data_IF_627972229779
#
_entry.id   IF_627972229779
#
_cell.length_a   1.000
_cell.length_b   1.000
_cell.length_c   1.000
_cell.angle_alpha   90.00
_cell.angle_beta   90.00
_cell.angle_gamma   90.00
#
_symmetry.space_group_name_H-M   'P 1'
#
loop_
_entity.id
_entity.type
_entity.pdbx_description
1 polymer ?
#
# COMPACT_ATOMS: atom_id res chain seq x y z
N UNK A 1 0.60 -23.80 0.36
CA UNK A 1 0.73 -22.00 1.33
C UNK A 1 1.98 -22.17 1.38
N UNK A 2 2.38 -21.41 0.22
CA UNK A 2 4.25 -21.44 -0.27
C UNK A 2 4.09 -19.45 -0.35
N UNK A 3 3.14 -19.03 -1.12
CA UNK A 3 3.14 -17.67 -1.55
C UNK A 3 3.25 -17.05 -0.34
N UNK A 4 2.60 -17.40 0.93
CA UNK A 4 2.43 -16.27 2.02
C UNK A 4 3.45 -15.86 2.41
N UNK A 5 4.70 -16.34 2.39
CA UNK A 5 6.27 -16.72 2.96
C UNK A 5 6.77 -15.34 2.26
N UNK A 6 6.45 -15.18 1.24
CA UNK A 6 7.47 -14.39 -0.23
C UNK A 6 7.07 -12.86 0.31
N UNK A 7 5.93 -12.50 0.49
CA UNK A 7 5.36 -11.45 0.51
C UNK A 7 5.93 -10.58 1.82
N UNK A 8 5.91 -11.76 3.02
CA UNK A 8 6.49 -10.84 4.49
C UNK A 8 7.84 -10.70 4.36
N UNK A 9 9.02 -11.39 3.17
CA UNK A 9 10.34 -11.48 3.02
C UNK A 9 10.76 -10.23 1.65
N UNK A 10 9.83 -9.88 1.18
CA UNK A 10 9.76 -8.64 0.33
C UNK A 10 9.45 -7.67 0.37
N UNK A 11 8.70 -7.59 2.10
CA UNK A 11 8.46 -6.05 2.71
C UNK A 11 8.97 -5.07 3.97
N UNK A 12 9.64 -6.89 4.42
CA UNK A 12 10.96 -6.06 5.35
C UNK A 12 12.29 -5.36 4.50
N UNK A 13 11.98 -5.31 3.13
CA UNK A 13 13.07 -5.84 2.39
C UNK A 13 13.87 -4.39 1.63
N UNK A 14 12.97 -3.09 2.52
CA UNK A 14 13.18 -1.58 1.47
C UNK A 14 13.89 -1.13 2.47
N UNK A 15 13.43 -1.37 4.32
CA UNK A 15 14.66 -0.72 5.59
C UNK A 15 15.74 -1.24 5.22
N UNK A 16 15.62 -2.94 5.47
CA UNK A 16 17.01 -3.81 5.17
C UNK A 16 17.61 -3.18 3.57
N UNK A 17 17.30 -3.53 2.91
CA UNK A 17 18.16 -3.01 1.79
C UNK A 17 18.86 -1.37 1.69
N UNK A 18 18.31 -0.88 2.24
CA UNK A 18 18.79 0.93 2.41
C UNK A 18 19.84 0.30 3.29
N UNK A 19 19.91 -0.03 4.60
CA UNK A 19 20.74 -0.22 5.76
C UNK A 19 21.65 -1.23 5.19
N UNK A 20 21.64 -2.19 4.33
CA UNK A 20 22.56 -2.86 4.15
C UNK A 20 23.66 -2.08 3.04
N UNK A 21 22.61 -1.70 2.19
CA UNK A 21 23.41 -0.96 0.86
C UNK A 21 24.32 0.21 1.35
N UNK A 22 24.30 1.02 2.71
CA UNK A 22 24.90 1.67 3.26
C UNK A 22 25.92 1.02 4.16
N UNK A 23 25.56 0.53 5.21
CA UNK A 23 26.78 -1.01 5.56
C UNK A 23 27.87 -1.47 4.77
N UNK A 24 27.64 -2.23 3.48
CA UNK A 24 28.49 -2.49 2.78
C UNK A 24 29.28 -1.29 1.78
N UNK A 25 28.75 -0.29 1.50
CA UNK A 25 29.02 0.78 0.87
C UNK A 25 29.54 1.97 1.19
N UNK A 26 29.53 2.55 2.04
CA UNK A 26 29.81 3.76 2.90
C UNK A 26 31.19 4.11 2.71
N UNK A 27 31.93 3.08 2.94
CA UNK A 27 33.42 3.60 2.88
C UNK A 27 33.99 3.85 1.33
N UNK A 28 33.06 3.86 0.26
CA UNK A 28 33.59 3.41 -0.87
C UNK A 28 33.88 5.18 -1.46
N UNK A 29 34.44 5.12 -2.36
CA UNK A 29 34.81 6.86 -2.61
C UNK A 29 33.68 7.56 -3.55
N UNK A 30 32.96 6.66 -4.06
CA UNK A 30 31.81 7.49 -5.01
C UNK A 30 30.33 7.62 -4.14
N UNK A 31 30.38 6.58 -3.04
CA UNK A 31 29.14 6.53 -2.26
C UNK A 31 28.86 7.63 -1.42
N UNK A 32 27.12 7.86 -1.73
CA UNK A 32 26.54 9.09 -0.85
C UNK A 32 26.88 9.56 0.65
N UNK A 33 27.26 10.56 0.65
CA UNK A 33 27.83 10.11 2.55
C UNK A 33 26.75 11.53 2.88
N UNK A 34 26.23 10.84 3.93
CA UNK A 34 25.14 11.18 5.28
C UNK A 34 25.32 12.75 5.50
N UNK A 35 24.95 13.84 4.55
CA UNK A 35 24.80 15.17 5.49
C UNK A 35 25.26 15.38 6.77
N UNK A 36 25.68 16.52 7.40
CA UNK A 36 26.36 16.80 8.60
C UNK A 36 24.42 17.52 9.57
N UNK A 37 23.64 17.36 8.98
CA UNK A 37 22.04 17.48 9.18
C UNK A 37 21.35 16.53 9.49
N UNK A 38 22.04 15.73 8.55
CA UNK A 38 21.10 14.61 8.84
C UNK A 38 21.44 13.62 9.93
N UNK A 39 20.52 13.75 10.71
CA UNK A 39 20.34 12.72 12.06
C UNK A 39 20.60 10.84 11.67
N UNK A 40 21.28 10.31 12.23
CA UNK A 40 20.53 8.49 11.80
C UNK A 40 19.47 8.10 12.44
N UNK A 41 18.96 8.70 13.41
CA UNK A 41 17.42 8.95 14.47
C UNK A 41 16.62 9.12 13.41
N UNK A 42 17.12 10.44 12.63
CA UNK A 42 15.87 10.87 11.28
C UNK A 42 15.81 10.21 10.04
N UNK A 43 17.38 9.30 10.06
CA UNK A 43 16.91 8.43 8.63
C UNK A 43 16.09 7.30 8.81
N UNK A 44 16.46 6.40 10.07
CA UNK A 44 15.36 5.58 10.79
C UNK A 44 14.12 5.72 10.66
N UNK A 45 14.13 6.93 11.51
CA UNK A 45 12.50 7.18 11.48
C UNK A 45 11.55 7.13 10.02
N UNK A 46 12.41 8.32 9.17
CA UNK A 46 11.70 8.39 8.14
C UNK A 46 12.11 6.38 6.82
N UNK A 47 12.90 5.68 7.14
CA UNK A 47 12.57 4.33 6.80
C UNK A 47 11.66 3.21 7.59
N UNK A 48 11.16 3.66 8.59
CA UNK A 48 9.98 2.79 9.43
C UNK A 48 8.72 3.43 8.69
N UNK A 49 8.72 4.78 8.93
CA UNK A 49 7.42 5.71 8.26
C UNK A 49 7.12 5.41 7.03
N UNK A 50 7.74 5.20 5.96
CA UNK A 50 8.02 5.18 4.56
C UNK A 50 7.71 3.25 4.76
N UNK A 51 7.92 2.76 5.10
CA UNK A 51 8.17 0.98 4.86
C UNK A 51 6.40 0.71 5.61
N UNK A 52 5.96 1.51 6.92
CA UNK A 52 4.52 1.75 7.41
C UNK A 52 3.26 2.10 6.64
N UNK A 53 3.84 3.49 5.32
CA UNK A 53 2.81 3.93 4.39
C UNK A 53 2.74 2.67 3.01
N UNK A 54 4.20 2.04 2.99
CA UNK A 54 3.94 1.13 2.04
C UNK A 54 2.56 0.05 2.47
N UNK A 55 3.19 -0.55 3.62
CA UNK A 55 2.54 -1.44 4.42
C UNK A 55 1.03 -1.30 4.49
N UNK A 56 0.84 -0.02 4.52
CA UNK A 56 -0.69 0.53 4.51
C UNK A 56 -1.44 -0.21 3.44
N UNK A 57 -1.16 -0.32 2.38
CA UNK A 57 -1.91 -1.04 1.59
C UNK A 57 -2.71 -2.06 2.02
N UNK A 58 -2.21 -2.56 2.96
CA UNK A 58 -2.89 -4.26 3.61
C UNK A 58 -2.49 -5.16 2.55
N UNK A 59 -2.39 -6.35 3.17
CA UNK A 59 -1.76 -7.84 2.40
C UNK A 59 -3.20 -8.37 1.46
N UNK A 60 -2.57 -8.78 0.70
CA UNK A 60 -3.33 -9.37 -0.25
C UNK A 60 -4.54 -10.39 0.27
N UNK A 61 -4.17 -10.68 1.31
CA UNK A 61 -5.28 -11.62 1.85
C UNK A 61 -6.43 -10.81 2.68
N UNK A 62 -6.00 -9.42 3.32
CA UNK A 62 -7.16 -8.69 3.88
C UNK A 62 -7.88 -7.78 2.82
N UNK A 63 -7.45 -7.86 1.22
CA UNK A 63 -7.64 -7.16 0.06
C UNK A 63 -8.81 -7.94 -0.79
N UNK A 64 -8.48 -9.43 -0.66
CA UNK A 64 -9.64 -9.97 -0.88
C UNK A 64 -10.72 -10.14 -0.12
N UNK A 65 -10.36 -10.15 1.41
CA UNK A 65 -12.04 -10.07 2.47
C UNK A 65 -12.59 -9.07 2.21
N UNK A 66 -11.89 -7.93 1.79
CA UNK A 66 -12.49 -6.74 1.44
C UNK A 66 -13.25 -6.44 0.35
N UNK A 67 -12.33 -7.02 -0.71
CA UNK A 67 -13.65 -7.45 -2.26
C UNK A 67 -14.69 -8.45 -1.64
N UNK A 68 -14.52 -9.55 -1.11
CA UNK A 68 -15.75 -10.65 -0.86
C UNK A 68 -16.71 -9.66 -0.16
N UNK A 69 -16.31 -8.85 0.83
CA UNK A 69 -17.14 -8.23 1.46
C UNK A 69 -18.52 -7.41 0.58
N UNK A 70 -17.74 -6.36 0.09
CA UNK A 70 -17.96 -5.30 -0.72
C UNK A 70 -18.96 -6.08 -2.40
N UNK A 71 -18.91 -7.20 -2.39
CA UNK A 71 -19.42 -7.73 -3.45
C UNK A 71 -20.30 -8.23 -3.18
N UNK A 72 -20.56 -9.19 -1.94
CA UNK A 72 -21.43 -9.88 -1.17
C UNK A 72 -22.77 -8.95 -0.45
N UNK A 73 -22.54 -7.72 -0.37
CA UNK A 73 -23.28 -6.73 0.52
C UNK A 73 -24.33 -6.37 0.05
N UNK A 74 -24.03 -5.61 -1.34
CA UNK A 74 -25.10 -5.10 -2.13
C UNK A 74 -25.66 -6.19 -2.69
N UNK A 75 -25.47 -7.61 -2.44
CA UNK A 75 -26.61 -8.69 -3.47
C UNK A 75 -27.45 -9.13 -1.88
N UNK A 76 -26.95 -8.89 -0.79
CA UNK A 76 -27.39 -9.43 0.27
C UNK A 76 -28.30 -7.99 0.48
N UNK A 77 -28.22 -7.02 0.05
CA UNK A 77 -29.38 -5.78 0.36
C UNK A 77 -30.45 -5.64 -0.67
N UNK A 78 -30.18 -6.34 -1.77
CA UNK A 78 -30.64 -6.35 -2.61
C UNK A 78 -31.96 -7.86 -2.46
N UNK A 79 -31.12 -8.25 -2.00
CA UNK A 79 -32.66 -9.80 -1.63
C UNK A 79 -33.20 -9.49 -0.67
N UNK A 80 -32.81 -8.13 0.32
CA UNK A 80 -34.13 -7.50 1.34
C UNK A 80 -35.09 -7.43 0.57
N UNK A 81 -35.10 -6.74 -0.95
CA UNK A 81 -36.51 -5.93 -1.04
C UNK A 81 -37.06 -6.86 -2.12
N UNK A 82 -38.39 -6.45 -2.44
CA UNK A 82 -39.36 -7.33 -2.99
C UNK A 82 -39.05 -6.80 -4.69
N UNK A 83 -38.92 -8.33 -5.31
CA UNK A 83 -38.84 -8.35 -6.49
C UNK A 83 -38.96 -6.94 -7.45
N UNK A 84 -40.58 -6.79 -7.42
CA UNK A 84 -40.94 -5.52 -7.77
C UNK A 84 -40.62 -3.99 -7.88
N UNK A 85 -39.85 -4.04 -6.74
CA UNK A 85 -39.05 -2.39 -6.12
C UNK A 85 -37.85 -2.50 -7.03
N UNK A 86 -37.60 -3.66 -7.39
CA UNK A 86 -36.06 -3.63 -7.97
C UNK A 86 -36.42 -3.36 -9.36
N UNK A 87 -34.91 -2.16 -9.88
CA UNK A 87 -34.90 -1.60 -11.45
C UNK A 87 -34.56 -2.68 -12.54
N UNK A 88 -34.23 -4.23 -11.69
CA UNK A 88 -33.47 -5.64 -12.94
C UNK A 88 -34.61 -6.59 -12.14
N UNK A 89 -34.91 -7.42 -12.99
CA UNK A 89 -35.48 -8.37 -12.73
C UNK A 89 -35.16 -10.35 -12.33
N UNK A 90 -35.35 -11.01 -11.54
CA UNK A 90 -34.22 -12.38 -11.57
C UNK A 90 -33.15 -12.37 -11.46
N UNK A 91 -32.50 -13.05 -12.25
CA UNK A 91 -31.14 -13.57 -12.12
C UNK A 91 -30.07 -11.85 -12.69
N UNK A 92 -31.22 -11.04 -13.02
CA UNK A 92 -30.71 -9.94 -13.42
C UNK A 92 -29.76 -9.03 -12.22
N UNK A 93 -31.10 -8.67 -11.38
CA UNK A 93 -31.02 -8.46 -9.83
C UNK A 93 -29.59 -9.04 -9.33
N UNK A 94 -29.15 -10.13 -9.34
CA UNK A 94 -27.80 -10.78 -8.53
C UNK A 94 -26.62 -10.11 -9.47
N UNK A 95 -26.45 -9.98 -10.79
CA UNK A 95 -25.54 -9.57 -11.66
C UNK A 95 -25.71 -7.76 -11.85
N UNK A 96 -26.49 -7.36 -11.27
CA UNK A 96 -26.60 -5.98 -11.27
C UNK A 96 -25.77 -5.74 -9.42
N UNK A 97 -26.22 -6.49 -8.34
CA UNK A 97 -25.56 -6.49 -7.25
C UNK A 97 -23.85 -6.73 -7.31
N UNK A 98 -23.57 -7.93 -8.10
CA UNK A 98 -22.02 -7.96 -8.69
C UNK A 98 -21.35 -6.96 -9.08
N UNK A 99 -22.59 -6.50 -10.07
CA UNK A 99 -21.50 -4.94 -11.14
C UNK A 99 -21.58 -4.05 -10.01
N UNK A 100 -22.28 -3.24 -8.89
CA UNK A 100 -22.12 -2.52 -7.87
C UNK A 100 -21.18 -3.02 -6.96
N UNK A 101 -21.26 -4.17 -6.76
CA UNK A 101 -19.81 -4.50 -5.78
C UNK A 101 -18.30 -4.59 -6.53
N UNK A 102 -18.38 -4.87 -7.47
CA UNK A 102 -17.24 -4.76 -8.34
C UNK A 102 -17.00 -3.18 -8.47
N UNK A 103 -17.60 -2.19 -8.62
CA UNK A 103 -17.38 -1.19 -8.89
C UNK A 103 -17.14 -0.17 -7.66
N UNK A 104 -17.57 -0.62 -6.43
CA UNK A 104 -17.29 -0.21 -4.60
C UNK A 104 -16.12 -0.65 -4.94
N UNK A 105 -15.44 -1.85 -5.00
CA UNK A 105 -14.54 -2.38 -5.38
C UNK A 105 -13.15 -1.61 -6.05
N UNK A 106 -13.65 -1.51 -7.13
CA UNK A 106 -12.79 -0.13 -7.86
C UNK A 106 -12.55 0.94 -7.47
N UNK A 107 -14.09 1.44 -6.55
CA UNK A 107 -13.50 2.67 -6.11
C UNK A 107 -12.70 2.25 -5.03
N UNK A 108 -12.61 1.45 -3.97
CA UNK A 108 -11.99 1.03 -3.09
C UNK A 108 -10.47 1.21 -3.42
N UNK A 109 -9.96 0.69 -4.22
CA UNK A 109 -8.63 0.30 -4.94
C UNK A 109 -8.22 1.41 -5.30
N UNK A 110 -8.47 2.96 -6.05
CA UNK A 110 -8.31 3.76 -6.48
C UNK A 110 -7.82 4.60 -5.63
N UNK A 111 -9.29 4.90 -4.16
CA UNK A 111 -8.98 5.44 -3.13
C UNK A 111 -7.59 5.21 -2.03
N UNK A 112 -7.44 3.82 -2.01
CA UNK A 112 -6.13 3.23 -1.30
C UNK A 112 -5.02 3.88 -1.83
N UNK A 113 -4.82 3.67 -3.10
CA UNK A 113 -3.85 3.97 -3.85
C UNK A 113 -3.67 5.77 -3.66
N UNK A 114 -4.75 6.29 -3.43
CA UNK A 114 -4.80 7.71 -3.34
C UNK A 114 -4.26 8.19 -2.25
N UNK A 115 -4.53 7.47 -0.81
CA UNK A 115 -4.04 7.75 0.64
C UNK A 115 -2.87 7.00 0.66
N UNK A 116 -2.08 6.00 -0.17
CA UNK A 116 -1.06 5.48 -0.10
C UNK A 116 0.45 6.51 -0.31
N UNK A 117 -0.45 7.14 -1.69
CA UNK A 117 0.39 8.11 -2.06
C UNK A 117 0.55 9.47 -1.51
N UNK A 118 -0.52 9.85 -0.85
CA UNK A 118 -0.56 11.07 0.07
C UNK A 118 0.60 11.03 1.49
N UNK A 119 0.23 9.45 1.99
CA UNK A 119 1.08 9.29 3.02
C UNK A 119 2.77 9.23 2.60
N UNK A 120 3.03 8.61 1.65
CA UNK A 120 4.34 8.57 1.10
C UNK A 120 5.00 10.53 1.13
N UNK A 121 3.58 10.89 0.38
CA UNK A 121 4.07 12.39 -0.25
C UNK A 121 4.20 13.14 1.18
N UNK A 122 3.33 13.08 2.10
CA UNK A 122 3.61 13.72 3.80
C UNK A 122 4.96 12.94 4.45
N UNK A 123 5.65 12.10 4.25
CA UNK A 123 6.55 10.86 4.59
C UNK A 123 7.93 12.06 4.20
N UNK A 124 7.27 12.26 2.63
CA UNK A 124 8.87 12.82 1.77
C UNK A 124 9.07 14.48 1.99
N UNK A 125 8.00 14.89 2.44
CA UNK A 125 7.61 16.66 2.93
C UNK A 125 8.21 16.63 4.47
N UNK A 126 7.98 15.79 5.36
CA UNK A 126 8.57 15.71 6.85
C UNK A 126 9.45 15.47 7.29
N UNK A 127 10.84 14.79 5.79
CA UNK A 127 11.71 14.45 6.47
C UNK A 127 12.75 14.38 4.82
N UNK A 128 12.74 15.92 3.95
CA UNK A 128 12.83 16.26 2.70
C UNK A 128 14.33 15.85 2.84
N UNK A 129 15.40 15.91 3.60
CA UNK A 129 16.74 15.74 4.05
C UNK A 129 16.92 14.28 3.91
N UNK A 130 16.31 13.42 4.74
CA UNK A 130 16.38 12.15 4.39
C UNK A 130 15.97 11.26 3.13
N UNK A 131 14.97 11.77 2.79
CA UNK A 131 14.55 11.17 1.49
C UNK A 131 15.28 11.64 0.02
N UNK A 132 16.07 12.71 0.32
CA UNK A 132 17.03 12.88 -0.58
C UNK A 132 18.77 11.68 -0.40
N UNK A 133 19.07 11.63 0.90
CA UNK A 133 19.71 11.36 0.71
C UNK A 133 19.52 9.30 0.11
N UNK A 134 18.29 9.17 0.81
CA UNK A 134 17.62 7.74 0.42
C UNK A 134 18.03 7.56 -1.17
N UNK A 135 17.50 8.73 -1.94
CA UNK A 135 16.92 8.90 -3.16
C UNK A 135 18.79 8.74 -4.10
N UNK A 136 19.76 9.21 -3.17
CA UNK A 136 20.87 9.29 -3.90
C UNK A 136 21.49 8.02 -3.28
N UNK A 137 21.27 6.92 -2.13
CA UNK A 137 21.74 5.99 -2.56
C UNK A 137 20.66 4.66 -2.79
N UNK A 138 19.79 4.41 -3.46
CA UNK A 138 19.03 3.93 -4.13
C UNK A 138 19.52 3.83 -6.19
N UNK A 139 19.72 4.93 -6.24
CA UNK A 139 20.86 5.43 -7.50
C UNK A 139 21.97 4.89 -7.65
N UNK A 140 22.87 4.60 -6.59
CA UNK A 140 24.05 4.05 -6.48
C UNK A 140 24.17 2.74 -6.98
#
# INVERSE_FOLDING_TARGET
MEEFQDYRYILDDFQHQIENKIRNHKNEPDFPQMDEKLSQEELDDFLFDYQAALDSEGTERTQYTIAGVLITLPIIVLSAFPEDSLPVKGYQAVLFGVAIGLLLFGIYKITMKAVVRNKIRRAKEEHPEASAYVEKVERF
#
